data_IF_427376492403
#
_entry.id   IF_427376492403
#
_cell.length_a   1.000
_cell.length_b   1.000
_cell.length_c   1.000
_cell.angle_alpha   90.00
_cell.angle_beta   90.00
_cell.angle_gamma   90.00
#
_symmetry.space_group_name_H-M   'P 1'
#
loop_
_entity.id
_entity.type
_entity.pdbx_description
1 polymer ?
#
# COMPACT_ATOMS: atom_id res chain seq x y z
N UNK A 1 -6.74 6.65 7.15
CA UNK A 1 -7.86 6.18 7.65
C UNK A 1 -8.07 5.79 8.61
N UNK A 2 -8.94 6.10 9.99
CA UNK A 2 -8.74 5.38 11.03
C UNK A 2 -10.38 5.07 11.37
N UNK A 3 -10.72 4.29 12.19
CA UNK A 3 -11.86 3.83 12.97
C UNK A 3 -11.85 4.18 14.20
N UNK A 4 -12.72 5.51 14.50
CA UNK A 4 -13.19 5.65 16.45
C UNK A 4 -14.38 4.99 16.75
N UNK A 5 -14.61 4.20 17.46
CA UNK A 5 -15.57 3.53 17.91
C UNK A 5 -16.14 4.41 19.24
N UNK A 6 -17.47 5.06 18.72
CA UNK A 6 -18.16 5.47 20.05
C UNK A 6 -19.37 5.03 20.22
N UNK A 7 -19.99 5.51 21.24
CA UNK A 7 -20.96 5.07 22.41
C UNK A 7 -22.31 4.77 21.56
N UNK A 8 -22.46 5.70 20.29
CA UNK A 8 -23.34 6.56 19.40
C UNK A 8 -23.40 5.58 18.22
N UNK A 9 -21.92 5.06 17.76
CA UNK A 9 -21.70 3.96 16.42
C UNK A 9 -20.60 4.14 16.23
N UNK A 10 -19.71 3.51 15.04
CA UNK A 10 -18.75 3.03 14.28
C UNK A 10 -18.50 4.33 13.14
N UNK A 11 -17.63 5.35 13.53
CA UNK A 11 -17.37 6.52 13.13
C UNK A 11 -16.12 6.45 11.78
N UNK A 12 -16.44 6.74 10.35
CA UNK A 12 -14.94 6.22 9.83
C UNK A 12 -14.72 7.84 9.41
N UNK A 13 -13.58 7.87 9.66
CA UNK A 13 -12.32 9.26 9.83
C UNK A 13 -11.76 9.03 8.68
N UNK A 14 -11.43 9.75 7.52
CA UNK A 14 -10.96 10.28 6.17
C UNK A 14 -9.54 10.77 6.58
N UNK A 15 -8.53 10.38 6.10
CA UNK A 15 -7.42 11.45 6.08
C UNK A 15 -7.29 12.98 6.07
N UNK A 16 -7.98 13.41 5.75
CA UNK A 16 -8.51 15.10 5.50
C UNK A 16 -9.33 15.24 6.99
N UNK A 17 -9.62 14.53 7.81
CA UNK A 17 -10.46 14.49 9.13
C UNK A 17 -11.81 14.88 8.57
N UNK A 18 -12.99 14.33 7.26
CA UNK A 18 -13.80 14.16 7.26
C UNK A 18 -14.28 12.55 8.09
N UNK A 19 -16.00 13.03 8.66
CA UNK A 19 -16.36 12.05 9.57
C UNK A 19 -17.27 11.06 8.56
N UNK A 20 -17.64 10.31 8.74
CA UNK A 20 -18.31 9.51 8.19
C UNK A 20 -19.46 8.23 8.98
N UNK A 21 -20.66 8.98 9.65
CA UNK A 21 -21.36 7.36 10.33
C UNK A 21 -21.62 6.10 9.68
N UNK A 22 -20.88 5.07 9.65
CA UNK A 22 -21.49 4.05 9.55
C UNK A 22 -23.00 3.63 9.70
N UNK A 23 -24.30 3.57 9.06
CA UNK A 23 -25.15 3.29 9.19
C UNK A 23 -25.34 1.25 9.37
N UNK A 24 -25.93 1.18 9.77
CA UNK A 24 -26.50 -0.12 10.07
C UNK A 24 -26.94 -1.19 8.93
N UNK A 25 -26.27 -2.04 8.47
CA UNK A 25 -26.23 -2.38 6.86
C UNK A 25 -25.63 -1.94 5.52
N UNK A 26 -24.72 -1.20 6.12
CA UNK A 26 -24.00 -0.39 4.88
C UNK A 26 -22.49 -1.57 4.76
N UNK A 27 -22.44 -1.91 3.23
CA UNK A 27 -21.39 -2.29 3.03
C UNK A 27 -19.82 -1.64 3.42
N UNK A 28 -18.86 -1.71 3.49
CA UNK A 28 -17.96 -1.02 3.51
C UNK A 28 -17.21 -0.39 2.48
N UNK A 29 -16.98 -1.35 1.96
CA UNK A 29 -16.71 -1.05 0.36
C UNK A 29 -17.63 -0.49 -0.49
N UNK A 30 -18.77 0.01 -0.81
CA UNK A 30 -19.44 0.38 -1.18
C UNK A 30 -19.99 1.73 -0.46
N UNK A 31 -19.43 1.92 0.65
CA UNK A 31 -19.68 3.38 1.18
C UNK A 31 -17.99 4.10 1.06
N UNK A 32 -17.10 3.34 1.12
CA UNK A 32 -15.95 3.59 0.26
C UNK A 32 -15.80 4.21 -0.98
N UNK A 33 -16.62 3.34 -1.91
CA UNK A 33 -16.64 3.58 -3.28
C UNK A 33 -17.59 5.37 -3.69
N UNK A 34 -18.71 5.26 -2.60
CA UNK A 34 -19.18 6.72 -2.73
C UNK A 34 -18.78 7.61 -2.42
N UNK A 35 -17.46 7.77 -0.88
CA UNK A 35 -17.43 8.45 -0.72
C UNK A 35 -15.99 8.95 -1.37
N UNK A 36 -15.61 8.12 -2.19
CA UNK A 36 -14.78 8.38 -3.67
C UNK A 36 -15.13 8.97 -4.44
N UNK A 37 -16.54 8.65 -5.19
CA UNK A 37 -17.16 9.58 -6.11
C UNK A 37 -17.50 10.84 -5.68
N UNK A 38 -17.61 11.10 -4.10
CA UNK A 38 -18.05 12.17 -3.82
C UNK A 38 -16.02 13.52 -3.62
N UNK A 39 -15.28 12.89 -3.73
CA UNK A 39 -14.32 12.93 -3.58
C UNK A 39 -12.96 12.98 -4.57
N UNK A 40 -13.15 13.65 -5.90
CA UNK A 40 -12.24 13.52 -7.19
C UNK A 40 -11.20 13.28 -6.94
N UNK A 41 -10.54 14.00 -6.26
CA UNK A 41 -8.96 13.90 -5.55
C UNK A 41 -8.68 12.55 -4.15
N UNK A 42 -9.65 12.34 -3.84
CA UNK A 42 -9.13 10.39 -3.04
C UNK A 42 -8.48 9.45 -3.82
N UNK A 43 -7.16 9.61 -3.17
CA UNK A 43 -6.35 8.47 -3.54
C UNK A 43 -6.65 7.18 -3.71
N UNK A 44 -6.26 5.77 -4.54
CA UNK A 44 -7.10 5.17 -5.08
C UNK A 44 -6.93 3.85 -3.73
N UNK A 45 -7.47 2.81 -3.59
CA UNK A 45 -6.92 1.76 -2.32
C UNK A 45 -5.45 1.20 -2.56
N UNK A 46 -4.70 1.60 -1.54
CA UNK A 46 -3.23 0.57 -1.79
C UNK A 46 -3.47 -1.18 -2.15
N UNK A 47 -3.07 -1.77 -3.03
CA UNK A 47 -3.26 -3.01 -3.07
C UNK A 47 -2.83 -3.68 -1.77
N UNK A 48 -3.28 -4.46 -1.98
CA UNK A 48 -2.68 -5.90 -1.06
C UNK A 48 -1.44 -6.66 -1.15
N UNK A 49 -1.17 -6.58 -2.93
CA UNK A 49 -0.57 -7.26 -3.45
C UNK A 49 -0.32 -6.86 -4.99
N UNK A 50 1.06 -7.11 -5.75
CA UNK A 50 0.88 -6.36 -7.07
C UNK A 50 2.01 -7.56 -7.13
N UNK A 51 2.17 -7.67 -8.88
CA UNK A 51 3.20 -9.00 -9.55
C UNK A 51 4.66 -8.23 -9.64
N UNK A 52 5.75 -9.46 -9.61
CA UNK A 52 7.03 -8.62 -9.29
C UNK A 52 7.68 -7.88 -10.18
N UNK A 53 6.78 -8.26 -12.16
CA UNK A 53 6.85 -7.09 -12.86
C UNK A 53 6.59 -6.10 -12.56
N UNK A 54 5.22 -5.64 -11.90
CA UNK A 54 4.83 -4.64 -11.95
C UNK A 54 5.47 -3.77 -10.65
N UNK A 55 5.86 -4.32 -10.36
CA UNK A 55 6.60 -3.55 -8.81
C UNK A 55 8.09 -3.15 -9.15
N UNK A 56 8.87 -4.10 -10.05
CA UNK A 56 9.97 -3.95 -11.08
C UNK A 56 10.01 -2.66 -12.07
N UNK A 57 8.68 -2.50 -12.60
CA UNK A 57 8.54 -1.19 -13.41
C UNK A 57 8.30 0.24 -12.44
N UNK A 58 7.06 -0.32 -11.60
CA UNK A 58 7.36 1.52 -10.48
C UNK A 58 9.10 1.38 -10.30
N UNK A 59 9.34 0.16 -9.63
CA UNK A 59 10.96 0.97 -8.97
C UNK A 59 11.77 1.44 -10.12
N UNK A 60 12.22 1.16 -11.41
CA UNK A 60 12.00 1.77 -12.58
C UNK A 60 12.05 3.08 -12.84
N UNK A 61 10.80 3.38 -12.42
CA UNK A 61 10.20 4.52 -12.95
C UNK A 61 10.42 5.97 -12.21
N UNK A 62 10.76 5.16 -10.76
CA UNK A 62 10.93 5.80 -9.97
C UNK A 62 12.73 6.19 -9.82
N UNK A 63 13.42 5.58 -10.51
CA UNK A 63 15.16 5.40 -10.51
C UNK A 63 15.38 4.56 -9.43
N UNK A 64 14.80 3.94 -8.47
CA UNK A 64 14.85 3.13 -7.00
C UNK A 64 15.32 1.83 -7.16
N UNK A 65 15.23 1.07 -8.76
CA UNK A 65 15.71 -0.28 -9.09
C UNK A 65 17.35 -0.52 -8.49
N UNK A 66 17.93 0.22 -8.92
CA UNK A 66 19.72 -0.14 -8.62
C UNK A 66 19.44 -0.25 -6.97
N UNK A 67 18.94 0.73 -6.42
CA UNK A 67 19.20 1.31 -4.78
C UNK A 67 18.30 -0.09 -4.40
N UNK A 68 17.20 -0.94 -4.58
CA UNK A 68 16.61 -2.02 -3.88
C UNK A 68 17.25 -3.26 -4.64
N UNK A 69 18.41 -3.43 -5.76
CA UNK A 69 19.05 -4.48 -5.89
C UNK A 69 20.17 -4.44 -5.41
N UNK A 70 20.94 -3.40 -5.01
CA UNK A 70 21.92 -3.06 -4.10
C UNK A 70 21.84 -3.79 -2.79
N UNK A 71 20.40 -3.18 -2.50
CA UNK A 71 20.14 -4.22 -0.74
C UNK A 71 19.51 -5.18 -0.90
N UNK A 72 18.97 -5.90 -2.02
CA UNK A 72 19.22 -7.10 -1.98
C UNK A 72 19.86 -7.98 -1.93
N UNK A 73 20.85 -7.52 -2.36
CA UNK A 73 22.54 -8.18 -2.56
C UNK A 73 23.47 -8.03 -1.23
N UNK A 74 22.56 -7.58 -0.31
CA UNK A 74 22.86 -7.36 1.40
C UNK A 74 22.37 -8.39 1.95
N UNK A 75 21.23 -9.03 1.66
CA UNK A 75 19.92 -9.79 2.38
C UNK A 75 21.13 -11.37 2.40
N UNK A 76 19.96 -11.93 2.92
CA UNK A 76 20.53 -13.66 2.68
C UNK A 76 20.20 -14.28 1.83
N UNK A 77 20.44 -15.50 1.15
CA UNK A 77 19.90 -16.23 0.25
C UNK A 77 18.62 -16.71 0.22
N UNK A 78 17.64 -17.09 1.61
CA UNK A 78 16.35 -17.09 1.10
C UNK A 78 15.65 -15.61 1.09
N UNK A 79 16.19 -14.84 1.64
CA UNK A 79 14.90 -13.65 0.97
C UNK A 79 15.94 -13.15 0.15
N UNK A 80 16.93 -13.03 -0.20
CA UNK A 80 17.39 -13.12 -1.50
C UNK A 80 16.23 -13.80 -3.33
N UNK A 81 15.78 -14.84 -2.91
CA UNK A 81 15.57 -16.05 -3.77
C UNK A 81 13.90 -15.54 -3.67
N UNK A 82 13.42 -15.16 -2.32
CA UNK A 82 11.55 -14.47 -1.86
C UNK A 82 11.87 -13.20 -2.93
N UNK A 83 12.88 -12.56 -2.97
CA UNK A 83 12.43 -10.92 -4.35
C UNK A 83 12.71 -11.74 -5.31
N UNK A 84 13.30 -12.83 -5.48
CA UNK A 84 13.74 -13.20 -7.38
C UNK A 84 12.44 -13.52 -7.65
N UNK A 85 11.92 -14.74 -7.24
CA UNK A 85 11.13 -16.23 -7.47
C UNK A 85 9.77 -15.78 -6.62
N UNK A 86 9.61 -14.79 -6.12
CA UNK A 86 7.85 -14.39 -5.67
C UNK A 86 7.07 -14.27 -6.81
N UNK A 87 6.07 -15.41 -6.74
CA UNK A 87 5.12 -15.05 -7.74
C UNK A 87 4.05 -13.57 -7.20
N UNK A 88 3.86 -13.04 -6.83
CA UNK A 88 2.94 -11.81 -5.72
C UNK A 88 3.90 -10.84 -4.76
N UNK A 89 4.05 -9.93 -4.90
CA UNK A 89 4.70 -9.18 -4.01
C UNK A 89 3.65 -8.50 -2.88
N UNK A 90 3.51 -8.74 -1.38
CA UNK A 90 2.38 -8.75 -0.56
C UNK A 90 3.08 -7.37 0.29
N UNK A 91 1.88 -6.47 0.58
CA UNK A 91 2.26 -5.26 1.33
C UNK A 91 2.30 -5.47 2.48
N UNK A 92 2.47 -6.63 3.15
CA UNK A 92 2.85 -7.47 4.50
C UNK A 92 3.85 -8.15 4.39
N UNK A 93 4.61 -8.35 3.30
CA UNK A 93 5.77 -9.13 3.10
C UNK A 93 6.91 -8.41 4.06
N UNK A 94 7.59 -9.03 4.96
CA UNK A 94 8.41 -8.85 6.22
C UNK A 94 9.99 -8.19 5.46
N UNK A 95 9.99 -8.68 4.40
CA UNK A 95 11.66 -8.65 3.95
C UNK A 95 11.55 -7.07 2.97
N UNK A 96 10.42 -6.70 2.44
CA UNK A 96 10.31 -5.52 1.48
C UNK A 96 9.76 -4.30 2.93
N UNK A 97 9.07 -4.62 3.72
CA UNK A 97 9.05 -3.66 4.76
C UNK A 97 10.22 -3.29 5.43
N UNK A 98 11.44 -4.42 5.46
CA UNK A 98 12.78 -4.14 5.86
C UNK A 98 13.31 -3.49 4.74
N UNK A 99 12.98 -3.86 3.86
CA UNK A 99 13.88 -3.08 2.58
C UNK A 99 13.52 -1.34 2.60
N UNK A 100 12.04 -1.28 2.66
CA UNK A 100 11.68 -0.21 2.69
C UNK A 100 12.11 0.97 3.66
N UNK A 101 12.08 0.32 4.88
CA UNK A 101 12.68 0.79 6.65
C UNK A 101 14.65 0.85 5.94
N UNK A 102 15.10 0.25 5.81
CA UNK A 102 16.38 0.27 5.05
C UNK A 102 17.10 1.15 4.15
N UNK A 103 15.58 1.33 3.00
CA UNK A 103 16.08 2.51 1.82
C UNK A 103 15.46 4.25 2.76
N UNK A 104 15.01 4.26 4.24
CA UNK A 104 14.63 5.45 5.07
C UNK A 104 13.30 5.92 4.21
N UNK A 105 12.34 4.74 3.50
CA UNK A 105 11.15 5.14 2.97
C UNK A 105 10.22 5.02 4.18
N UNK A 106 9.20 6.31 3.99
CA UNK A 106 7.59 6.27 4.79
C UNK A 106 6.85 5.03 4.58
N UNK A 107 6.07 4.50 5.39
CA UNK A 107 4.74 3.95 4.87
C UNK A 107 3.98 4.39 3.92
N UNK A 108 3.59 5.87 4.05
CA UNK A 108 3.06 6.52 2.89
C UNK A 108 3.74 6.76 1.52
N UNK A 109 5.13 6.83 1.51
CA UNK A 109 5.96 6.34 0.06
C UNK A 109 5.82 4.85 -0.29
N UNK A 110 5.73 3.99 0.55
CA UNK A 110 5.63 2.39 0.27
C UNK A 110 4.37 1.92 -0.42
N UNK A 111 3.66 2.80 -0.05
CA UNK A 111 1.80 2.54 0.00
C UNK A 111 1.88 3.26 -1.87
N UNK A 112 2.31 4.42 -1.80
CA UNK A 112 2.02 4.96 -3.50
C UNK A 112 3.27 4.25 -4.30
N UNK A 113 4.21 3.18 -4.00
CA UNK A 113 4.80 2.79 -4.60
C UNK A 113 3.98 1.53 -5.23
N UNK A 114 3.17 1.32 -4.36
CA UNK A 114 2.22 -0.14 -4.43
C UNK A 114 1.29 0.40 -5.44
N UNK A 115 0.58 1.58 -5.19
CA UNK A 115 -0.25 2.01 -5.84
C UNK A 115 0.15 2.04 -7.38
N UNK A 116 1.44 3.12 -7.87
CA UNK A 116 2.01 2.87 -8.48
C UNK A 116 2.16 1.73 -8.97
N UNK A 117 2.57 0.76 -8.82
CA UNK A 117 3.28 -0.70 -9.49
C UNK A 117 1.59 -1.35 -9.95
N UNK A 118 0.62 -0.97 -9.45
CA UNK A 118 -0.50 -2.12 -9.61
C UNK A 118 -0.98 -0.91 -11.27
N UNK A 119 -0.50 0.54 -11.50
CA UNK A 119 -0.95 1.07 -12.68
C UNK A 119 -0.30 0.62 -13.75
N UNK A 120 1.33 -0.49 -13.63
CA UNK A 120 2.41 -0.55 -14.79
C UNK A 120 1.35 -1.96 -15.37
#
# INVERSE_FOLDING_TARGET
MRLEFTPEGTTLIADDGTRRELKEGEDQETVAAAFRAEHPDAKPPVPASVTPIQMRKALRHLGLKATVDAYVATLDEEAAEEWEYALAIERGNATLQAAAAGLGMTDEQADDLFRLAASM
#
